data_IF_737736037223
#
_entry.id   IF_737736037223
#
_cell.length_a   1.000
_cell.length_b   1.000
_cell.length_c   1.000
_cell.angle_alpha   90.00
_cell.angle_beta   90.00
_cell.angle_gamma   90.00
#
_symmetry.space_group_name_H-M   'P 1'
#
loop_
_entity.id
_entity.type
_entity.pdbx_description
1 polymer ?
#
# COMPACT_ATOMS: atom_id res chain seq x y z
N UNK A 1 -40.24 -39.82 -32.33
CA UNK A 1 -39.50 -40.47 -31.32
C UNK A 1 -37.93 -39.71 -31.70
N UNK A 2 -37.27 -39.04 -30.74
CA UNK A 2 -36.55 -38.41 -30.76
C UNK A 2 -35.77 -36.91 -31.26
N UNK A 3 -34.91 -36.39 -31.18
CA UNK A 3 -34.61 -35.99 -30.24
C UNK A 3 -34.10 -34.08 -30.13
N UNK A 4 -34.44 -33.65 -29.37
CA UNK A 4 -33.95 -31.74 -29.22
C UNK A 4 -32.39 -31.82 -29.03
N UNK A 5 -31.57 -31.40 -29.54
CA UNK A 5 -30.29 -31.02 -29.55
C UNK A 5 -30.35 -29.99 -28.56
N UNK A 6 -29.81 -29.82 -27.21
CA UNK A 6 -28.92 -28.78 -26.20
C UNK A 6 -28.02 -28.84 -26.63
N UNK A 7 -27.78 -27.67 -26.72
CA UNK A 7 -26.10 -26.64 -26.95
C UNK A 7 -25.87 -26.42 -25.46
N UNK A 8 -24.94 -27.02 -25.33
CA UNK A 8 -23.88 -26.89 -23.99
C UNK A 8 -22.81 -25.60 -24.62
N UNK A 9 -23.00 -24.51 -24.32
CA UNK A 9 -21.63 -23.60 -24.31
C UNK A 9 -21.19 -23.49 -23.30
N UNK A 10 -20.10 -24.36 -23.32
CA UNK A 10 -18.86 -24.20 -22.23
C UNK A 10 -18.40 -22.59 -22.13
N UNK A 11 -18.55 -21.96 -20.93
CA UNK A 11 -18.21 -20.71 -20.95
C UNK A 11 -16.60 -20.35 -20.12
N UNK A 12 -15.54 -20.96 -20.26
CA UNK A 12 -14.16 -21.06 -20.18
C UNK A 12 -13.92 -19.68 -19.36
N UNK A 13 -14.15 -19.95 -17.88
CA UNK A 13 -13.96 -18.73 -16.65
C UNK A 13 -12.36 -18.39 -17.04
N UNK A 14 -11.41 -17.73 -17.31
CA UNK A 14 -10.19 -17.62 -17.22
C UNK A 14 -10.05 -16.76 -15.72
N UNK A 15 -9.64 -17.90 -14.89
CA UNK A 15 -8.87 -17.78 -13.45
C UNK A 15 -7.77 -16.93 -13.85
N UNK A 16 -7.81 -15.60 -13.83
CA UNK A 16 -6.28 -15.35 -13.48
C UNK A 16 -5.42 -15.25 -12.06
N UNK A 17 -4.56 -16.38 -12.22
CA UNK A 17 -3.59 -16.47 -11.54
C UNK A 17 -2.66 -15.59 -11.07
N UNK A 18 -2.94 -15.15 -9.46
CA UNK A 18 -1.83 -13.82 -8.87
C UNK A 18 -0.74 -15.09 -8.85
N UNK A 19 0.10 -14.74 -9.90
CA UNK A 19 1.72 -15.23 -9.38
C UNK A 19 2.32 -14.26 -8.58
N UNK A 20 3.34 -15.04 -7.96
CA UNK A 20 4.04 -13.90 -7.19
C UNK A 20 4.67 -12.58 -8.09
N UNK A 21 4.91 -11.13 -7.56
CA UNK A 21 5.47 -10.70 -8.05
C UNK A 21 6.83 -10.67 -8.43
N UNK A 22 7.14 -10.33 -9.65
CA UNK A 22 8.78 -10.83 -10.41
C UNK A 22 9.60 -9.60 -8.87
N UNK A 23 10.96 -9.92 -8.83
CA UNK A 23 11.57 -8.85 -7.75
C UNK A 23 11.90 -8.00 -8.88
N UNK A 24 11.58 -7.72 -9.98
CA UNK A 24 11.70 -6.44 -10.53
C UNK A 24 10.87 -4.79 -10.38
N UNK A 25 9.66 -5.70 -9.28
CA UNK A 25 8.63 -4.59 -8.98
C UNK A 25 9.53 -3.59 -7.64
N UNK A 26 10.51 -4.22 -7.19
CA UNK A 26 10.89 -4.02 -5.41
C UNK A 26 11.46 -2.53 -6.06
N UNK A 27 12.54 -2.52 -6.83
CA UNK A 27 13.30 -1.18 -7.18
C UNK A 27 12.68 -0.09 -8.18
N UNK A 28 11.13 -0.27 -8.45
CA UNK A 28 10.70 0.24 -9.39
C UNK A 28 9.50 1.34 -8.55
N UNK A 29 9.34 2.56 -8.62
CA UNK A 29 8.26 3.60 -8.31
C UNK A 29 7.85 4.46 -9.37
N UNK A 30 6.73 4.81 -9.06
CA UNK A 30 5.90 5.72 -10.02
C UNK A 30 5.39 7.06 -9.19
N UNK A 31 5.69 8.22 -9.92
CA UNK A 31 5.54 9.56 -9.07
C UNK A 31 4.75 10.58 -10.32
N UNK A 32 3.69 11.31 -10.03
CA UNK A 32 3.21 12.44 -10.60
C UNK A 32 4.13 13.60 -11.13
N UNK A 33 4.24 13.79 -12.48
CA UNK A 33 5.25 15.11 -12.53
C UNK A 33 4.35 16.14 -13.25
N UNK A 34 4.54 17.55 -13.47
CA UNK A 34 4.20 18.43 -14.11
C UNK A 34 5.12 18.17 -15.48
N UNK A 35 4.69 17.62 -16.54
CA UNK A 35 5.86 17.78 -17.85
C UNK A 35 6.90 16.99 -17.60
N UNK A 36 7.49 17.14 -18.43
CA UNK A 36 8.89 15.79 -19.08
C UNK A 36 9.97 16.73 -19.04
N UNK A 37 10.41 18.34 -19.01
CA UNK A 37 11.78 19.09 -18.88
C UNK A 37 12.24 18.44 -17.97
N UNK A 38 13.96 18.59 -18.31
CA UNK A 38 14.55 17.86 -17.08
C UNK A 38 14.83 18.41 -15.92
N UNK A 39 14.60 19.23 -15.59
CA UNK A 39 14.66 20.04 -14.28
C UNK A 39 13.01 19.43 -13.61
N UNK A 40 11.77 19.31 -13.77
CA UNK A 40 10.79 18.62 -13.88
C UNK A 40 11.31 16.72 -13.54
N UNK A 41 11.75 16.31 -14.62
CA UNK A 41 12.25 15.18 -14.26
C UNK A 41 13.20 14.98 -12.87
N UNK A 42 14.12 15.78 -12.84
CA UNK A 42 15.32 15.40 -11.94
C UNK A 42 14.54 15.69 -10.28
N UNK A 43 13.42 16.76 -10.36
CA UNK A 43 12.40 16.61 -9.03
C UNK A 43 11.69 15.10 -8.69
N UNK A 44 11.18 14.69 -9.99
CA UNK A 44 10.76 13.60 -9.96
C UNK A 44 11.78 12.60 -9.40
N UNK A 45 12.94 12.83 -9.93
CA UNK A 45 14.31 11.46 -9.62
C UNK A 45 13.98 11.51 -8.47
N UNK A 46 14.40 12.50 -7.35
CA UNK A 46 14.29 12.99 -6.25
C UNK A 46 13.06 12.67 -4.89
N UNK A 47 11.74 12.47 -5.84
CA UNK A 47 10.64 11.82 -5.23
C UNK A 47 10.68 10.02 -5.25
N UNK A 48 11.38 9.52 -6.73
CA UNK A 48 11.01 8.51 -7.12
C UNK A 48 12.07 7.55 -5.78
N UNK A 49 13.13 8.68 -5.58
CA UNK A 49 14.05 7.83 -4.77
C UNK A 49 13.54 7.90 -3.05
N UNK A 50 13.02 8.86 -2.72
CA UNK A 50 12.50 8.56 -1.86
C UNK A 50 11.33 7.80 -1.36
N UNK A 51 10.60 7.52 -2.71
CA UNK A 51 9.70 6.16 -1.94
C UNK A 51 10.15 4.97 -2.11
N UNK A 52 11.16 4.85 -3.33
CA UNK A 52 12.26 3.28 -3.25
C UNK A 52 12.85 2.97 -2.08
N UNK A 53 13.17 3.98 -1.14
CA UNK A 53 14.42 3.59 -0.60
C UNK A 53 13.27 3.36 0.80
N UNK A 54 11.86 3.48 1.14
CA UNK A 54 11.07 2.75 2.10
C UNK A 54 10.63 1.46 1.43
N UNK A 55 10.70 1.68 0.24
CA UNK A 55 10.02 0.53 -0.17
C UNK A 55 10.72 -0.15 -0.29
N UNK A 56 12.29 -0.39 -0.37
CA UNK A 56 13.10 -1.36 -0.76
C UNK A 56 13.91 -1.93 0.71
N UNK A 57 13.72 -1.05 1.83
CA UNK A 57 14.12 -1.18 3.26
C UNK A 57 12.75 -1.75 4.08
N UNK A 58 11.71 -0.96 3.69
CA UNK A 58 10.73 -1.06 5.04
C UNK A 58 10.67 0.03 5.97
N UNK A 59 11.52 0.91 6.29
CA UNK A 59 12.32 2.32 7.34
C UNK A 59 12.11 3.34 6.44
N UNK A 60 10.71 3.82 7.13
CA UNK A 60 10.32 4.82 6.86
C UNK A 60 11.18 6.27 6.96
N UNK A 61 12.13 5.63 8.23
CA UNK A 61 12.85 6.69 9.24
C UNK A 61 13.87 7.43 8.11
N UNK A 62 14.44 6.82 7.51
CA UNK A 62 14.91 6.93 6.27
C UNK A 62 14.61 8.53 5.59
N UNK A 63 13.24 9.07 5.48
CA UNK A 63 12.57 9.91 4.85
C UNK A 63 13.62 11.30 5.69
N UNK A 64 13.98 11.05 6.95
CA UNK A 64 14.44 12.08 7.70
C UNK A 64 16.05 12.26 7.79
N UNK A 65 16.73 11.05 7.08
CA UNK A 65 18.40 10.97 6.94
C UNK A 65 18.87 12.32 6.37
N UNK A 66 19.55 13.17 6.44
CA UNK A 66 20.18 14.12 5.55
C UNK A 66 20.70 13.62 4.62
N UNK A 67 21.60 12.64 4.61
CA UNK A 67 22.11 11.49 3.73
C UNK A 67 21.41 11.20 2.44
N UNK A 68 20.36 10.95 2.38
CA UNK A 68 19.29 10.58 1.70
C UNK A 68 18.87 11.78 1.35
N UNK A 69 18.56 13.20 1.58
CA UNK A 69 18.12 13.99 1.10
C UNK A 69 19.39 14.54 0.27
N UNK A 70 20.57 14.60 0.56
CA UNK A 70 21.49 14.70 0.02
C UNK A 70 21.63 14.26 -2.07
N UNK A 71 21.35 12.70 -1.58
CA UNK A 71 21.80 11.71 -2.16
C UNK A 71 20.65 12.32 -3.48
N UNK A 72 19.00 12.29 -2.90
CA UNK A 72 17.94 12.89 -3.88
C UNK A 72 18.15 14.23 -4.55
N UNK A 73 19.53 14.56 -4.48
CA UNK A 73 19.72 15.76 -5.56
C UNK A 73 20.70 15.09 -6.92
N UNK A 74 21.16 14.22 -6.71
CA UNK A 74 21.72 13.15 -7.78
C UNK A 74 20.89 12.23 -7.78
N UNK A 75 19.68 11.98 -7.32
CA UNK A 75 19.38 10.76 -7.64
C UNK A 75 18.63 9.73 -8.74
N UNK A 76 19.15 10.50 -9.82
CA UNK A 76 19.44 10.11 -11.68
C UNK A 76 21.05 9.87 -12.02
N UNK A 77 21.59 9.68 -10.94
CA UNK A 77 22.79 8.83 -10.60
C UNK A 77 22.18 6.53 -10.09
N UNK A 78 21.54 7.09 -9.69
CA UNK A 78 20.85 5.63 -9.64
C UNK A 78 19.87 5.44 -9.80
N UNK A 79 19.21 5.85 -11.26
CA UNK A 79 18.05 5.87 -12.10
C UNK A 79 19.06 4.75 -13.20
N UNK A 80 18.86 3.10 -13.20
CA UNK A 80 18.75 2.70 -14.72
C UNK A 80 18.37 2.85 -15.73
N UNK A 81 16.81 2.98 -15.30
CA UNK A 81 16.13 4.01 -16.82
C UNK A 81 14.71 4.55 -15.79
N UNK A 82 14.15 5.25 -16.91
CA UNK A 82 13.00 6.42 -16.69
C UNK A 82 11.72 6.07 -17.87
N UNK A 83 10.73 6.62 -17.45
CA UNK A 83 9.18 6.54 -18.62
C UNK A 83 8.30 7.53 -18.38
N UNK A 84 8.18 7.88 -19.28
CA UNK A 84 7.33 9.19 -19.32
C UNK A 84 5.54 8.48 -19.88
N UNK A 85 4.73 8.61 -19.20
CA UNK A 85 2.94 8.27 -19.62
C UNK A 85 2.16 9.53 -19.48
N UNK A 86 1.62 10.56 -20.62
CA UNK A 86 0.69 11.43 -20.63
C UNK A 86 -0.29 10.80 -19.78
N UNK A 87 -0.88 11.37 -18.42
CA UNK A 87 -2.32 10.96 -18.04
C UNK A 87 -3.24 11.11 -18.77
N UNK A 88 -3.15 12.50 -19.52
CA UNK A 88 -4.16 13.17 -20.50
C UNK A 88 -4.28 12.60 -22.13
N UNK A 89 -3.26 11.57 -22.27
CA UNK A 89 -2.97 11.13 -23.85
C UNK A 89 -4.64 10.78 -24.30
N UNK A 90 -4.62 11.57 -25.81
CA UNK A 90 -6.07 11.31 -26.36
C UNK A 90 -6.99 12.17 -25.88
N UNK A 91 -7.18 13.21 -24.80
CA UNK A 91 -7.62 14.18 -24.61
C UNK A 91 -7.11 15.00 -26.36
N UNK A 92 -7.70 15.83 -27.21
CA UNK A 92 -7.16 17.08 -27.22
C UNK A 92 -7.04 18.48 -26.38
N UNK A 93 -5.62 18.90 -27.00
CA UNK A 93 -4.93 20.27 -26.08
C UNK A 93 -6.52 21.34 -26.58
N UNK A 94 -7.03 21.79 -25.91
CA UNK A 94 -7.76 22.95 -26.16
C UNK A 94 -7.05 24.39 -25.96
N UNK A 95 -6.08 24.70 -26.41
CA UNK A 95 -5.23 26.14 -26.79
C UNK A 95 -5.78 27.53 -26.86
N UNK A 96 -6.53 27.96 -26.07
CA UNK A 96 -5.99 30.00 -26.25
C UNK A 96 -5.61 30.60 -25.35
N UNK A 97 -5.21 29.52 -24.02
CA UNK A 97 -4.12 30.56 -22.96
C UNK A 97 -3.00 29.31 -22.29
N UNK A 98 -2.03 29.52 -22.92
CA UNK A 98 -0.60 29.35 -22.60
C UNK A 98 -0.31 28.41 -21.40
N UNK A 99 0.51 27.39 -21.81
CA UNK A 99 1.09 26.50 -21.32
C UNK A 99 1.07 26.01 -20.05
N UNK A 100 -0.03 25.02 -20.03
CA UNK A 100 0.00 23.63 -18.37
C UNK A 100 1.24 22.61 -19.15
N UNK A 101 2.07 22.24 -18.91
CA UNK A 101 2.69 21.41 -19.01
C UNK A 101 1.92 20.04 -18.05
N UNK A 102 1.38 19.16 -19.31
CA UNK A 102 0.05 18.14 -18.74
C UNK A 102 1.02 17.51 -17.46
N UNK A 103 0.25 16.27 -16.43
CA UNK A 103 0.42 15.47 -15.80
C UNK A 103 0.81 14.61 -16.14
N UNK A 104 2.25 13.46 -15.93
CA UNK A 104 2.63 12.85 -16.23
C UNK A 104 3.20 11.98 -15.72
N UNK A 105 2.79 10.57 -15.88
CA UNK A 105 3.42 9.58 -14.41
C UNK A 105 4.78 8.88 -15.17
N UNK A 106 5.71 9.66 -14.55
CA UNK A 106 7.18 8.78 -14.25
C UNK A 106 7.05 7.64 -13.89
N UNK A 107 7.99 6.63 -14.16
CA UNK A 107 8.18 5.74 -13.79
C UNK A 107 9.28 5.30 -13.53
N UNK A 108 10.59 5.37 -12.76
CA UNK A 108 11.70 4.76 -12.04
C UNK A 108 12.43 3.73 -12.29
N UNK A 109 12.99 3.57 -12.62
CA UNK A 109 13.82 1.82 -12.46
C UNK A 109 14.87 1.83 -11.80
N UNK A 110 14.87 1.60 -10.93
CA UNK A 110 16.38 2.26 -9.97
C UNK A 110 17.61 1.00 -10.39
N UNK A 111 19.19 1.20 -10.51
CA UNK A 111 19.80 0.07 -10.53
C UNK A 111 20.13 -0.39 -9.23
N UNK A 112 19.48 -1.98 -9.20
CA UNK A 112 20.00 -2.47 -7.70
C UNK A 112 21.25 -2.74 -7.00
N UNK A 113 22.29 -2.74 -7.71
CA UNK A 113 23.66 -2.52 -6.83
C UNK A 113 23.98 -0.77 -6.50
N UNK A 114 23.47 -0.13 -7.03
CA UNK A 114 23.80 1.18 -6.70
C UNK A 114 23.03 1.53 -5.66
N UNK A 115 22.09 1.18 -5.74
CA UNK A 115 20.75 1.42 -4.93
C UNK A 115 21.15 0.96 -2.96
N UNK A 116 21.71 -0.33 -3.48
CA UNK A 116 21.90 -1.22 -2.34
C UNK A 116 23.18 -1.32 -2.04
N UNK A 117 23.92 -0.45 -2.61
CA UNK A 117 25.53 0.54 -2.43
C UNK A 117 24.88 1.06 -1.20
N UNK A 118 24.50 2.20 -1.88
CA UNK A 118 23.51 3.48 -1.23
C UNK A 118 23.17 3.31 0.14
N UNK A 119 22.29 2.50 0.43
CA UNK A 119 21.30 1.71 1.29
C UNK A 119 22.36 1.18 2.29
N UNK A 120 23.33 0.30 2.14
CA UNK A 120 24.55 -0.17 3.50
C UNK A 120 25.38 1.34 3.68
N UNK A 121 25.32 2.20 3.09
CA UNK A 121 26.28 3.81 3.25
C UNK A 121 25.14 4.23 4.98
N UNK A 122 23.64 4.01 4.70
CA UNK A 122 22.87 3.73 6.08
C UNK A 122 22.83 2.99 7.14
N UNK A 123 23.49 2.45 6.84
CA UNK A 123 23.65 0.62 7.42
C UNK A 123 21.69 -0.23 7.63
N UNK A 124 21.73 -0.23 6.48
CA UNK A 124 20.18 -0.56 5.71
C UNK A 124 20.38 -1.70 5.23
N UNK A 125 19.52 -2.93 4.54
CA UNK A 125 19.71 -3.67 3.84
C UNK A 125 18.43 -3.76 2.99
N UNK A 126 18.27 -4.15 1.80
CA UNK A 126 16.75 -4.67 1.35
C UNK A 126 16.24 -5.81 2.03
N UNK A 127 15.06 -5.43 2.21
CA UNK A 127 14.16 -6.10 2.88
C UNK A 127 13.33 -7.12 1.25
N UNK A 128 13.95 -8.56 1.05
CA UNK A 128 13.80 -9.21 0.10
C UNK A 128 12.07 -9.65 0.58
N UNK A 129 12.72 -10.41 1.70
CA UNK A 129 11.18 -11.78 1.80
C UNK A 129 9.90 -11.22 2.61
N UNK A 130 9.28 -10.84 1.83
CA UNK A 130 7.46 -9.80 2.79
C UNK A 130 6.42 -10.72 3.04
N UNK A 131 6.21 -11.22 4.83
CA UNK A 131 5.20 -11.85 4.94
C UNK A 131 3.81 -11.23 4.09
N UNK A 132 2.77 -11.99 4.08
CA UNK A 132 1.67 -11.40 3.56
C UNK A 132 0.85 -10.77 4.89
N UNK A 133 0.33 -9.57 4.52
CA UNK A 133 -0.38 -8.71 5.73
C UNK A 133 -2.44 -9.41 5.61
N UNK A 134 -2.50 -10.00 6.88
CA UNK A 134 -3.96 -10.09 6.65
C UNK A 134 -4.44 -8.68 7.02
N UNK A 135 -5.34 -7.46 6.64
CA UNK A 135 -5.81 -6.37 7.61
C UNK A 135 -6.86 -6.79 7.69
N UNK A 136 -7.22 -6.61 8.99
CA UNK A 136 -8.09 -6.46 10.03
C UNK A 136 -8.62 -5.12 10.68
N UNK A 137 -9.71 -4.70 10.01
CA UNK A 137 -10.23 -3.05 10.24
C UNK A 137 -11.47 -3.29 10.62
N UNK A 138 -11.81 -2.44 11.75
CA UNK A 138 -12.97 -1.74 12.51
C UNK A 138 -13.45 -0.44 11.88
N UNK A 139 -14.13 -0.23 11.76
CA UNK A 139 -14.73 1.08 11.02
C UNK A 139 -15.67 1.26 12.17
N UNK A 140 -15.61 3.14 12.85
CA UNK A 140 -16.51 3.38 13.27
C UNK A 140 -16.82 4.80 12.70
N UNK A 141 -17.73 5.20 11.67
CA UNK A 141 -18.13 6.30 11.03
C UNK A 141 -18.67 7.47 11.92
N UNK A 142 -18.82 8.62 10.76
CA UNK A 142 -19.43 9.67 11.12
C UNK A 142 -21.02 10.11 11.71
N UNK A 143 -21.87 8.53 11.83
CA UNK A 143 -22.61 8.30 12.11
C UNK A 143 -22.59 7.55 13.68
N UNK A 144 -21.76 7.62 14.42
CA UNK A 144 -21.05 6.05 14.76
C UNK A 144 -21.65 4.65 14.57
N UNK A 145 -21.92 4.62 13.36
CA UNK A 145 -22.10 3.23 12.87
C UNK A 145 -20.86 2.35 13.01
N UNK A 146 -20.93 1.26 13.49
CA UNK A 146 -19.81 0.69 13.87
C UNK A 146 -19.79 -0.88 12.82
N UNK A 147 -19.12 -1.14 11.87
CA UNK A 147 -18.39 -1.54 10.77
C UNK A 147 -17.32 -2.82 10.59
N UNK A 148 -17.21 -3.72 9.90
CA UNK A 148 -15.48 -4.30 9.70
C UNK A 148 -15.45 -4.10 8.09
N UNK A 149 -14.00 -3.53 7.67
CA UNK A 149 -13.72 -3.73 6.70
C UNK A 149 -13.59 -5.31 6.28
N UNK A 150 -14.40 -5.38 5.13
CA UNK A 150 -14.26 -7.00 4.44
C UNK A 150 -14.53 -7.00 2.92
N UNK A 151 -13.59 -7.79 2.18
CA UNK A 151 -12.78 -7.96 0.63
C UNK A 151 -14.72 -8.22 -0.10
N UNK A 152 -15.35 -8.45 0.78
CA UNK A 152 -16.90 -8.51 -0.28
C UNK A 152 -18.05 -7.78 0.35
N UNK A 153 -17.37 -6.90 1.07
CA UNK A 153 -18.61 -5.30 1.52
C UNK A 153 -19.07 -4.57 0.16
N UNK A 154 -20.15 -4.30 -0.09
CA UNK A 154 -20.98 -3.62 -1.19
C UNK A 154 -20.60 -2.00 -1.07
N UNK A 155 -20.91 -2.00 0.36
CA UNK A 155 -20.96 0.07 0.14
C UNK A 155 -20.22 0.51 -0.58
N UNK A 156 -20.06 1.75 -1.33
CA UNK A 156 -19.23 2.79 -2.09
C UNK A 156 -18.05 2.96 -1.01
N UNK A 157 -18.22 3.47 0.10
CA UNK A 157 -17.32 3.48 1.52
C UNK A 157 -16.06 2.85 1.57
N UNK A 158 -16.73 1.44 1.96
CA UNK A 158 -15.94 0.37 1.75
C UNK A 158 -15.06 0.08 0.66
N UNK A 159 -15.57 0.06 -0.31
CA UNK A 159 -14.97 -0.10 -1.86
C UNK A 159 -13.67 1.08 -2.08
N UNK A 160 -13.94 2.09 -1.79
CA UNK A 160 -12.55 3.65 -1.53
C UNK A 160 -12.20 2.65 -0.64
N UNK A 161 -12.11 2.61 0.63
CA UNK A 161 -11.42 2.15 1.43
C UNK A 161 -10.37 0.85 1.21
N UNK A 162 -11.22 0.08 0.48
CA UNK A 162 -10.17 -1.40 0.11
C UNK A 162 -8.99 -0.70 -0.93
N UNK A 163 -9.50 -0.14 -1.94
CA UNK A 163 -9.12 0.42 -3.03
C UNK A 163 -7.68 1.57 -2.30
N UNK A 164 -7.82 1.97 -1.13
CA UNK A 164 -6.82 2.58 -0.63
C UNK A 164 -5.53 2.18 -0.06
N UNK A 165 -6.21 0.81 0.97
CA UNK A 165 -5.38 0.37 1.74
C UNK A 165 -5.05 -0.56 0.71
N UNK A 166 -5.20 -1.19 -0.46
CA UNK A 166 -4.48 -2.34 -1.25
C UNK A 166 -3.87 -1.12 -2.03
N UNK A 167 -4.02 0.24 -2.24
CA UNK A 167 -3.11 1.04 -3.09
C UNK A 167 -1.95 1.47 -2.12
N UNK A 168 -2.00 1.68 -0.75
CA UNK A 168 -0.85 1.57 0.43
C UNK A 168 -0.28 0.55 0.34
N UNK A 169 -0.15 -0.42 -0.14
CA UNK A 169 0.14 -2.11 0.47
C UNK A 169 1.48 -1.71 -0.95
N UNK A 170 0.48 -1.74 -2.65
CA UNK A 170 1.06 -2.06 -2.92
C UNK A 170 2.17 -0.55 -3.68
N UNK A 171 1.89 0.28 -2.69
CA UNK A 171 3.21 1.66 -2.71
C UNK A 171 4.53 0.87 -1.84
N UNK A 172 4.77 0.06 -0.84
CA UNK A 172 5.34 -0.76 -0.54
C UNK A 172 5.60 -2.14 -0.72
N UNK A 173 5.25 -2.55 -1.88
CA UNK A 173 5.18 -4.03 -2.41
C UNK A 173 5.10 -4.88 -0.93
N UNK A 174 4.04 -4.37 -0.38
CA UNK A 174 3.94 -5.68 0.88
C UNK A 174 2.49 -6.30 0.28
N UNK A 175 2.50 -7.73 0.22
CA UNK A 175 1.55 -8.57 0.29
C UNK A 175 -0.12 -8.15 1.08
N UNK A 176 -0.82 -8.03 0.60
CA UNK A 176 -1.74 -7.44 1.37
C UNK A 176 -3.07 -8.19 1.30
N UNK A 177 -4.12 -9.07 1.75
CA UNK A 177 -5.43 -9.17 1.76
C UNK A 177 -6.23 -8.46 3.24
N UNK A 178 -7.74 -8.45 2.45
CA UNK A 178 -8.55 -8.03 3.24
C UNK A 178 -9.73 -9.20 3.45
N UNK A 179 -9.62 -10.04 4.35
CA UNK A 179 -10.71 -11.06 4.60
C UNK A 179 -11.76 -10.75 4.36
N UNK A 180 -12.95 -12.01 3.95
CA UNK A 180 -14.28 -11.60 3.96
C UNK A 180 -15.11 -11.88 5.16
N UNK A 181 -16.72 -11.57 4.99
CA UNK A 181 -17.58 -11.43 6.27
C UNK A 181 -17.69 -12.75 6.76
N UNK A 182 -17.66 -14.10 5.51
CA UNK A 182 -17.35 -15.08 6.01
C UNK A 182 -16.51 -15.53 7.39
N UNK A 183 -15.57 -15.38 7.14
CA UNK A 183 -14.00 -15.27 7.43
C UNK A 183 -13.48 -14.86 8.73
N UNK A 184 -14.39 -13.20 8.77
CA UNK A 184 -14.33 -12.19 9.80
C UNK A 184 -15.37 -13.32 10.90
N UNK A 185 -16.57 -13.94 10.45
CA UNK A 185 -17.74 -14.08 11.47
C UNK A 185 -17.25 -15.10 11.52
N UNK A 186 -16.69 -16.56 11.25
CA UNK A 186 -16.13 -17.48 11.24
C UNK A 186 -14.92 -17.37 12.48
N UNK A 187 -14.69 -16.30 12.36
CA UNK A 187 -13.14 -15.98 13.80
C UNK A 187 -13.91 -15.48 14.90
N UNK A 188 -15.41 -15.22 14.72
CA UNK A 188 -16.23 -14.27 16.01
C UNK A 188 -15.28 -12.97 16.42
N UNK A 189 -15.01 -12.44 14.61
CA UNK A 189 -14.27 -10.92 14.88
C UNK A 189 -15.55 -9.73 14.72
N UNK A 190 -15.62 -8.72 15.74
CA UNK A 190 -16.27 -7.65 15.22
C UNK A 190 -15.94 -6.07 15.89
N UNK A 191 -16.45 -5.47 15.41
CA UNK A 191 -16.02 -4.43 15.21
C UNK A 191 -15.65 -3.70 16.43
N UNK A 192 -16.52 -3.56 17.59
CA UNK A 192 -16.33 -3.33 18.94
C UNK A 192 -15.86 -3.91 20.07
N UNK A 193 -15.17 -5.36 19.50
CA UNK A 193 -14.02 -6.14 20.16
C UNK A 193 -13.01 -6.18 19.45
N UNK A 194 -12.69 -5.63 18.45
CA UNK A 194 -11.57 -5.64 17.07
C UNK A 194 -10.23 -5.29 18.22
N UNK A 195 -9.84 -4.49 18.98
CA UNK A 195 -9.25 -3.23 19.24
C UNK A 195 -8.53 -4.48 20.66
N UNK A 196 -8.99 -5.12 21.41
CA UNK A 196 -8.90 -6.10 22.53
C UNK A 196 -8.79 -7.36 21.59
N UNK A 197 -8.84 -8.03 20.67
CA UNK A 197 -9.06 -8.91 20.45
C UNK A 197 -7.78 -10.15 20.78
N UNK A 198 -7.50 -11.11 21.05
CA UNK A 198 -7.21 -12.39 21.63
C UNK A 198 -5.83 -12.41 20.24
N UNK A 199 -4.53 -12.04 20.21
CA UNK A 199 -3.68 -12.65 19.34
C UNK A 199 -3.93 -14.22 18.57
N UNK A 200 -4.28 -15.18 19.72
CA UNK A 200 -4.28 -16.41 18.84
C UNK A 200 -5.82 -16.75 18.10
N UNK A 201 -6.84 -15.67 18.43
CA UNK A 201 -7.72 -16.14 17.24
C UNK A 201 -7.19 -14.99 15.77
N UNK A 202 -6.45 -13.77 16.08
CA UNK A 202 -5.66 -12.65 14.92
C UNK A 202 -4.94 -13.99 14.07
N UNK A 203 -4.01 -14.78 14.68
CA UNK A 203 -2.89 -15.49 13.65
C UNK A 203 -4.33 -17.03 13.03
N UNK A 204 -5.19 -17.53 13.75
CA UNK A 204 -5.95 -18.18 13.09
C UNK A 204 -6.24 -17.84 11.84
N UNK A 205 -7.38 -16.94 12.07
CA UNK A 205 -7.72 -15.72 11.09
C UNK A 205 -6.70 -15.43 10.21
N UNK A 206 -5.09 -15.03 10.20
CA UNK A 206 -4.40 -14.67 9.53
C UNK A 206 -4.19 -16.42 8.14
N UNK A 207 -4.15 -17.56 8.81
CA UNK A 207 -3.97 -18.27 8.02
C UNK A 207 -5.22 -19.02 7.55
N UNK A 208 -6.35 -18.55 7.73
CA UNK A 208 -7.81 -18.79 7.02
C UNK A 208 -7.49 -18.00 5.47
N UNK A 209 -7.17 -16.86 5.62
CA UNK A 209 -7.28 -15.29 5.13
C UNK A 209 -5.70 -15.94 4.18
N UNK A 210 -5.09 -17.07 4.13
CA UNK A 210 -3.80 -17.16 3.38
C UNK A 210 -3.04 -15.99 3.33
N UNK A 211 -2.74 -15.63 4.60
CA UNK A 211 -1.85 -14.79 4.73
C UNK A 211 -1.10 -15.11 6.01
N UNK A 212 0.35 -14.38 6.58
CA UNK A 212 1.60 -15.04 7.88
C UNK A 212 0.56 -13.88 8.90
N UNK A 213 0.35 -12.68 8.77
CA UNK A 213 0.58 -11.56 10.07
C UNK A 213 -0.95 -10.80 9.96
N UNK A 214 -1.52 -10.78 10.89
CA UNK A 214 -2.43 -9.82 10.97
C UNK A 214 -2.15 -8.44 11.83
N UNK A 215 -2.70 -7.54 10.47
CA UNK A 215 -2.26 -5.94 10.98
C UNK A 215 -3.85 -5.63 11.17
N UNK A 216 -4.08 -5.29 12.29
CA UNK A 216 -5.60 -5.20 13.20
C UNK A 216 -5.54 -3.20 13.03
N UNK A 217 -6.51 -2.89 12.82
CA UNK A 217 -6.94 -1.10 12.77
C UNK A 217 -8.29 -1.27 13.52
N UNK A 218 -8.21 -0.07 13.80
CA UNK A 218 -9.03 0.76 14.11
C UNK A 218 -9.98 2.36 13.90
N UNK A 219 -10.15 2.56 13.04
CA UNK A 219 -10.69 3.80 11.84
C UNK A 219 -11.67 4.57 13.15
N UNK A 220 -11.60 5.50 13.35
CA UNK A 220 -12.66 6.14 14.34
C UNK A 220 -12.77 7.60 13.86
N UNK A 221 -14.42 7.97 13.35
CA UNK A 221 -14.20 9.08 12.94
C UNK A 221 -14.44 10.41 14.14
N UNK A 222 -14.01 11.49 14.35
CA UNK A 222 -13.36 12.49 15.17
C UNK A 222 -14.23 13.80 14.54
N UNK A 223 -15.14 14.65 15.58
CA UNK A 223 -15.42 16.06 14.96
C UNK A 223 -14.59 16.88 15.72
N UNK A 224 -13.13 16.59 16.81
CA UNK A 224 -12.47 17.25 17.35
C UNK A 224 -11.26 17.11 16.73
N UNK A 225 -10.90 16.06 16.35
CA UNK A 225 -9.43 16.11 14.98
C UNK A 225 -9.78 16.57 14.21
N UNK A 226 -11.34 16.84 13.26
CA UNK A 226 -11.46 17.20 12.20
C UNK A 226 -10.88 15.98 11.25
N UNK A 227 -11.45 14.63 11.26
CA UNK A 227 -10.58 13.29 10.86
C UNK A 227 -10.50 12.10 11.43
N UNK A 228 -10.02 11.01 10.49
CA UNK A 228 -9.89 9.99 10.94
C UNK A 228 -9.26 9.67 12.22
N UNK A 229 -9.03 8.92 12.99
CA UNK A 229 -8.16 8.65 13.98
C UNK A 229 -8.12 7.14 14.06
N UNK A 230 -6.62 6.68 13.84
CA UNK A 230 -6.50 5.46 13.40
C UNK A 230 -5.40 5.00 14.20
N UNK A 231 -5.73 3.81 14.84
CA UNK A 231 -4.77 3.11 16.03
C UNK A 231 -4.72 1.26 15.23
N UNK A 232 -3.33 1.21 15.45
CA UNK A 232 -2.78 0.00 14.34
C UNK A 232 -1.31 -0.40 15.11
N UNK A 233 -2.16 -2.26 15.00
CA UNK A 233 -1.15 -2.91 15.36
C UNK A 233 -0.71 -4.21 15.27
N UNK A 234 0.45 -4.83 15.03
CA UNK A 234 0.82 -6.15 14.48
C UNK A 234 1.36 -6.76 15.39
N UNK A 235 1.75 -8.18 15.09
CA UNK A 235 2.98 -8.94 16.28
C UNK A 235 4.23 -9.39 15.49
N UNK A 236 5.12 -8.83 15.49
CA UNK A 236 6.44 -9.32 15.40
C UNK A 236 7.67 -9.28 16.50
N UNK A 237 8.00 -10.79 15.88
CA UNK A 237 9.36 -11.48 17.05
C UNK A 237 8.55 -11.83 18.24
N UNK A 238 6.96 -11.91 18.81
CA UNK A 238 6.33 -12.22 19.75
C UNK A 238 6.20 -11.27 20.76
N UNK A 239 6.32 -9.91 20.31
CA UNK A 239 5.86 -8.92 20.37
C UNK A 239 5.14 -7.51 19.63
N UNK A 240 3.93 -7.24 20.38
CA UNK A 240 3.10 -6.19 19.87
C UNK A 240 2.99 -4.94 19.71
N UNK A 241 3.44 -4.20 18.63
CA UNK A 241 3.66 -2.94 18.16
C UNK A 241 2.25 -2.72 17.74
N UNK A 242 2.33 -0.87 18.53
CA UNK A 242 1.22 -0.21 18.40
C UNK A 242 1.31 1.03 17.90
N UNK A 243 0.94 1.96 16.97
CA UNK A 243 1.30 2.85 16.45
C UNK A 243 0.18 3.48 15.81
N UNK A 244 -0.65 5.14 15.37
CA UNK A 244 -1.95 5.86 15.46
C UNK A 244 -1.35 6.96 14.77
N UNK A 245 -2.33 7.59 13.93
CA UNK A 245 -2.55 9.39 13.59
C UNK A 245 -4.00 9.59 13.89
N UNK A 246 -3.93 10.61 13.70
CA UNK A 246 -5.31 11.49 13.92
C UNK A 246 -5.52 12.41 12.95
N UNK A 247 -6.89 12.90 12.54
CA UNK A 247 -7.15 13.71 12.28
C UNK A 247 -6.62 14.03 10.42
N UNK A 248 -7.06 12.78 9.99
CA UNK A 248 -6.30 12.43 8.64
C UNK A 248 -7.46 12.10 7.93
N UNK A 249 -7.51 11.92 6.47
CA UNK A 249 -8.00 11.04 5.21
C UNK A 249 -7.80 9.79 5.87
N UNK A 250 -8.61 8.50 5.43
CA UNK A 250 -8.49 7.22 5.45
C UNK A 250 -7.78 6.64 4.05
N UNK A 251 -7.54 7.65 3.40
CA UNK A 251 -5.78 7.18 2.66
C UNK A 251 -5.00 7.16 3.31
N UNK A 252 -4.58 8.69 4.31
CA UNK A 252 -3.25 8.73 4.88
C UNK A 252 -3.34 7.80 6.08
N UNK A 253 -4.40 7.51 7.00
CA UNK A 253 -4.44 6.73 7.79
C UNK A 253 -4.20 5.12 7.42
N UNK A 254 -4.25 4.40 6.24
CA UNK A 254 -4.00 3.61 5.74
C UNK A 254 -2.68 3.30 4.78
N UNK A 255 -1.98 4.37 4.82
CA UNK A 255 -0.58 4.48 4.64
C UNK A 255 0.29 4.78 5.78
N UNK A 256 0.05 5.40 6.48
CA UNK A 256 0.46 5.09 7.86
C UNK A 256 0.39 3.44 8.60
N UNK A 257 -0.68 2.85 8.54
CA UNK A 257 -0.41 1.71 8.59
C UNK A 257 0.26 0.74 7.97
N UNK A 258 0.35 0.58 6.71
CA UNK A 258 1.06 -0.29 6.10
C UNK A 258 2.67 -0.14 5.88
N UNK A 259 2.86 1.99 6.54
CA UNK A 259 4.46 1.67 6.73
C UNK A 259 5.03 1.56 7.79
N UNK A 260 3.91 2.10 9.09
CA UNK A 260 4.36 1.04 10.80
C UNK A 260 4.48 -0.55 10.22
N UNK A 261 3.88 -1.47 9.85
CA UNK A 261 3.69 -2.57 9.74
C UNK A 261 5.06 -3.32 8.38
N UNK A 262 5.66 -2.08 7.68
CA UNK A 262 6.35 -2.15 6.83
C UNK A 262 7.96 -2.14 7.85
N UNK A 263 7.98 -1.17 8.91
CA UNK A 263 8.88 -0.97 9.83
C UNK A 263 9.41 -1.72 10.80
N UNK A 264 8.02 -2.34 11.33
CA UNK A 264 7.91 -3.63 12.39
C UNK A 264 8.59 -4.67 11.32
N UNK A 265 8.02 -5.20 10.86
CA UNK A 265 8.41 -6.63 10.35
C UNK A 265 9.45 -6.66 9.28
N UNK A 266 9.90 -5.15 8.95
CA UNK A 266 11.47 -5.66 8.69
C UNK A 266 12.40 -5.56 9.58
N UNK A 267 12.23 -5.32 10.94
CA UNK A 267 12.97 -5.16 11.72
C UNK A 267 13.94 -3.89 12.47
N UNK A 268 12.76 -2.85 11.84
CA UNK A 268 13.30 -1.48 12.00
C UNK A 268 12.52 -1.07 13.37
N UNK A 269 12.10 -1.62 14.35
CA UNK A 269 11.49 -1.72 15.16
C UNK A 269 10.19 -0.28 15.30
N UNK A 270 9.50 0.14 16.51
CA UNK A 270 8.37 0.72 16.53
C UNK A 270 8.53 2.71 15.32
N UNK A 271 7.12 2.73 14.52
CA UNK A 271 6.64 3.78 13.94
C UNK A 271 7.09 4.92 14.42
#
# INVERSE_FOLDING_TARGET
>A
MLRGGIGLGVALWVMALLGPMPASDLYTTRVITSGTAPERRDIGFAQCLRDVVVKVTGDSRLLNEQALAQQAKHAGELVASHTFRDRMGGIPLHDEQGSYDRPHDLTCVFDPPKLDAFLHTLGREPWLTRPRLVAVVAIRDTKSVESMLASDSNGQRDQDMRTALLSAADRLALPLVVPSQRQLSQAGLVAKTLGSADPARLDTLARIAGGDVALVGTLMWSEEDLGWVANWRTEADGENHNWGISGVGFDDAFRNAVAGAAQVLSGHGDP
#
